data_IF_400292520288
#
_entry.id   IF_400292520288
#
_cell.length_a   1.000
_cell.length_b   1.000
_cell.length_c   1.000
_cell.angle_alpha   90.00
_cell.angle_beta   90.00
_cell.angle_gamma   90.00
#
_symmetry.space_group_name_H-M   'P 1'
#
loop_
_entity.id
_entity.type
_entity.pdbx_description
1 polymer ?
#
# COMPACT_ATOMS: atom_id res chain seq x y z
N UNK A 1 -10.36 5.12 -8.12
CA UNK A 1 -9.98 5.95 -9.13
C UNK A 1 -11.31 6.11 -10.04
N UNK A 2 -11.63 7.35 -9.90
CA UNK A 2 -12.70 8.15 -10.92
C UNK A 2 -12.27 7.15 -12.88
N UNK A 3 -13.43 6.97 -13.36
CA UNK A 3 -13.12 6.34 -14.29
C UNK A 3 -12.97 7.54 -15.60
N UNK A 4 -12.66 8.90 -15.27
CA UNK A 4 -12.24 9.59 -15.74
C UNK A 4 -10.76 9.83 -15.82
N UNK A 5 -9.87 9.01 -14.77
CA UNK A 5 -9.06 9.32 -14.65
C UNK A 5 -7.86 8.08 -15.53
N UNK A 6 -8.98 6.80 -15.72
CA UNK A 6 -8.28 5.63 -16.33
C UNK A 6 -8.24 6.47 -17.77
N UNK A 7 -9.37 6.98 -18.06
CA UNK A 7 -9.38 7.27 -19.75
C UNK A 7 -8.50 8.16 -20.25
N UNK A 8 -7.32 9.12 -19.07
CA UNK A 8 -6.85 10.09 -19.65
C UNK A 8 -5.36 9.48 -19.58
N UNK A 9 -5.39 8.36 -18.57
CA UNK A 9 -4.10 7.46 -18.66
C UNK A 9 -4.10 6.77 -20.13
N UNK A 10 -4.97 6.09 -20.25
CA UNK A 10 -5.00 5.31 -21.75
C UNK A 10 -4.34 6.05 -23.17
N UNK A 11 -5.24 7.31 -22.94
CA UNK A 11 -4.37 8.46 -24.39
C UNK A 11 -3.71 8.91 -23.76
N UNK A 12 -2.71 8.77 -22.94
CA UNK A 12 -1.18 8.72 -22.66
C UNK A 12 -0.64 7.12 -23.17
N UNK A 13 -1.00 6.80 -23.63
CA UNK A 13 -0.85 5.25 -24.06
C UNK A 13 -0.80 4.09 -22.87
N UNK A 14 -0.71 4.52 -21.74
CA UNK A 14 -1.05 3.77 -20.71
C UNK A 14 -1.81 2.23 -20.79
N UNK A 15 -1.36 1.12 -20.70
CA UNK A 15 -2.31 -0.14 -20.43
C UNK A 15 -2.61 -0.55 -19.63
N UNK A 16 -3.81 0.10 -19.01
CA UNK A 16 -4.97 0.27 -17.37
C UNK A 16 -5.58 -1.58 -17.76
N UNK A 17 -5.36 -2.16 -16.69
CA UNK A 17 -6.34 -3.05 -16.49
C UNK A 17 -6.31 -3.35 -14.76
N UNK A 18 -7.85 -3.62 -14.96
CA UNK A 18 -8.47 -4.51 -13.79
C UNK A 18 -7.35 -4.77 -12.94
N UNK A 19 -6.94 -5.44 -11.73
CA UNK A 19 -6.27 -6.47 -10.96
C UNK A 19 -7.27 -7.27 -10.37
N UNK A 20 -6.88 -8.80 -10.97
CA UNK A 20 -7.73 -9.77 -10.53
C UNK A 20 -7.92 -10.08 -9.23
N UNK A 21 -6.70 -9.65 -8.63
CA UNK A 21 -6.77 -9.95 -6.82
C UNK A 21 -5.85 -8.63 -6.61
N UNK A 22 -6.45 -8.14 -5.19
CA UNK A 22 -5.85 -7.01 -4.58
C UNK A 22 -4.53 -7.03 -4.28
N UNK A 23 -3.43 -5.57 -4.76
CA UNK A 23 -2.10 -5.91 -5.12
C UNK A 23 -1.74 -5.37 -3.33
N UNK A 24 -0.76 -6.07 -2.33
CA UNK A 24 0.01 -5.53 -1.56
C UNK A 24 -0.68 -6.59 -0.77
N UNK A 25 -0.40 -6.23 0.80
CA UNK A 25 -0.76 -7.19 1.82
C UNK A 25 1.03 -6.93 2.60
N UNK A 26 1.90 -5.59 2.91
CA UNK A 26 2.74 -5.38 3.60
C UNK A 26 2.67 -4.66 4.72
N UNK A 27 3.96 -5.38 5.38
CA UNK A 27 4.61 -4.69 6.69
C UNK A 27 5.17 -3.76 6.92
N UNK A 28 5.51 -2.75 7.94
CA UNK A 28 6.52 -1.52 8.15
C UNK A 28 6.97 -1.36 9.56
N UNK A 29 8.15 -1.11 9.75
CA UNK A 29 8.17 -0.43 11.04
C UNK A 29 8.77 0.74 10.65
N UNK A 30 8.27 2.25 10.89
CA UNK A 30 9.09 3.53 11.11
C UNK A 30 9.82 3.20 12.21
N UNK A 31 11.00 4.05 12.19
CA UNK A 31 11.80 3.98 13.46
C UNK A 31 12.10 5.67 13.45
N UNK A 32 11.31 6.01 14.96
CA UNK A 32 12.05 7.59 15.26
C UNK A 32 13.14 7.33 15.62
N UNK A 33 14.47 8.08 15.06
CA UNK A 33 15.79 8.18 15.68
C UNK A 33 16.37 9.10 16.84
N UNK A 34 15.23 9.53 16.85
CA UNK A 34 15.24 11.12 17.91
C UNK A 34 15.38 10.05 19.27
N UNK A 35 13.91 9.15 19.45
CA UNK A 35 13.78 8.69 21.00
C UNK A 35 13.60 7.10 20.80
N UNK A 36 14.51 6.49 19.39
CA UNK A 36 14.78 4.91 19.61
C UNK A 36 13.22 3.98 19.60
N UNK A 37 11.46 4.99 19.55
CA UNK A 37 10.56 4.03 19.21
C UNK A 37 10.65 3.86 18.01
N UNK A 38 9.68 2.61 18.06
CA UNK A 38 9.44 1.61 16.77
C UNK A 38 7.98 1.63 16.80
N UNK A 39 7.30 1.79 15.34
CA UNK A 39 5.51 2.22 15.28
C UNK A 39 5.97 0.99 14.40
N UNK A 40 4.91 -0.14 14.44
CA UNK A 40 4.59 -0.73 13.05
C UNK A 40 3.39 -0.96 12.71
N UNK A 41 3.36 -1.43 11.73
CA UNK A 41 2.05 -0.91 10.95
C UNK A 41 1.92 -3.13 10.03
N UNK A 42 0.60 -3.34 9.85
CA UNK A 42 0.10 -4.35 9.14
C UNK A 42 -0.78 -3.99 8.44
N UNK A 43 -0.49 -4.18 7.45
CA UNK A 43 -1.76 -3.90 6.40
C UNK A 43 -2.99 -4.94 6.18
N UNK A 44 -4.13 -4.74 6.59
CA UNK A 44 -5.29 -5.28 7.03
C UNK A 44 -5.61 -6.13 6.06
N UNK A 45 -5.36 -6.03 5.16
CA UNK A 45 -5.82 -7.69 2.99
C UNK A 45 -5.54 -8.76 3.86
N UNK A 46 -4.26 -9.21 4.86
CA UNK A 46 -3.43 -10.23 5.38
C UNK A 46 -3.79 -10.14 6.90
N UNK A 47 -3.32 -11.74 7.23
CA UNK A 47 -3.66 -11.93 8.98
C UNK A 47 -2.34 -11.51 9.59
N UNK A 48 -1.61 -10.39 9.20
CA UNK A 48 -0.48 -10.15 9.60
C UNK A 48 -0.71 -9.41 10.82
N UNK A 49 0.51 -8.94 12.02
CA UNK A 49 0.50 -8.28 13.30
C UNK A 49 1.68 -7.29 13.63
N UNK A 50 1.51 -6.34 14.17
CA UNK A 50 2.24 -5.65 14.91
C UNK A 50 2.19 -5.08 16.46
N UNK A 51 3.92 -5.93 16.34
CA UNK A 51 3.66 -6.10 17.92
C UNK A 51 5.03 -5.38 18.37
N UNK A 52 5.15 -4.89 19.74
CA UNK A 52 6.24 -4.34 20.33
C UNK A 52 6.87 -4.46 21.69
N UNK A 53 7.88 -4.62 22.18
CA UNK A 53 8.26 -4.84 23.66
C UNK A 53 8.96 -3.32 23.98
#
# INVERSE_FOLDING_TARGET
VGADICDVLRARGHNIREAKRPIGGSQVIAIDWETGLLTAGSDPRKDGCAMGY
#
